data_IF_067222034125
#
_entry.id   IF_067222034125
#
_cell.length_a   1.000
_cell.length_b   1.000
_cell.length_c   1.000
_cell.angle_alpha   90.00
_cell.angle_beta   90.00
_cell.angle_gamma   90.00
#
_symmetry.space_group_name_H-M   'P 1'
#
loop_
_entity.id
_entity.type
_entity.pdbx_description
1 polymer ?
#
# COMPACT_ATOMS: atom_id res chain seq x y z
N UNK A 1 -20.04 -7.06 27.20
CA UNK A 1 -19.22 -7.76 25.87
C UNK A 1 -20.59 -7.15 25.04
N UNK A 2 -20.19 -6.41 23.95
CA UNK A 2 -21.22 -5.77 23.19
C UNK A 2 -21.23 -6.53 21.71
N UNK A 3 -21.83 -6.99 21.47
CA UNK A 3 -21.76 -8.03 19.99
C UNK A 3 -21.15 -7.12 18.77
N UNK A 4 -20.63 -6.65 18.16
CA UNK A 4 -20.24 -5.96 16.94
C UNK A 4 -21.12 -6.82 15.82
N UNK A 5 -22.30 -6.04 15.66
CA UNK A 5 -23.59 -7.00 14.75
C UNK A 5 -22.31 -6.12 13.04
N UNK A 6 -22.14 -7.31 12.55
CA UNK A 6 -21.67 -6.43 11.00
C UNK A 6 -23.15 -6.20 10.37
N UNK A 7 -22.78 -4.69 9.82
CA UNK A 7 -23.83 -4.46 8.88
C UNK A 7 -24.08 -5.09 8.00
N UNK A 8 -25.32 -5.41 7.62
CA UNK A 8 -26.23 -6.46 6.37
C UNK A 8 -26.05 -5.76 5.12
N UNK A 9 -25.12 -6.09 4.57
CA UNK A 9 -25.04 -5.74 3.09
C UNK A 9 -26.07 -5.54 2.01
N UNK A 10 -27.10 -6.30 2.58
CA UNK A 10 -28.03 -5.92 1.28
C UNK A 10 -28.85 -5.01 1.23
N UNK A 11 -28.87 -4.45 1.92
CA UNK A 11 -29.51 -2.85 2.04
C UNK A 11 -28.93 -2.09 1.36
N UNK A 12 -27.93 -2.01 0.55
CA UNK A 12 -27.19 -1.58 -0.53
C UNK A 12 -27.92 -1.32 -1.90
N UNK A 13 -29.42 -1.65 -2.11
CA UNK A 13 -29.87 -1.92 -3.25
C UNK A 13 -31.31 -1.06 -3.44
N UNK A 14 -31.27 0.34 -2.73
CA UNK A 14 -32.42 0.88 -3.05
C UNK A 14 -31.98 2.45 -3.67
N UNK A 15 -33.50 2.38 -4.60
CA UNK A 15 -32.96 3.89 -5.11
C UNK A 15 -32.62 4.99 -4.51
N UNK A 16 -32.17 5.16 -2.90
CA UNK A 16 -31.96 6.40 -2.57
C UNK A 16 -30.09 6.49 -2.90
N UNK A 17 -29.50 5.25 -3.43
CA UNK A 17 -28.03 5.61 -3.41
C UNK A 17 -27.68 6.80 -4.67
N UNK A 18 -28.30 7.35 -5.42
CA UNK A 18 -27.85 8.92 -6.10
C UNK A 18 -28.28 10.07 -5.14
N UNK A 19 -28.22 9.75 -4.29
CA UNK A 19 -28.03 11.02 -3.06
C UNK A 19 -26.78 11.51 -2.61
N UNK A 20 -26.05 10.37 -2.90
CA UNK A 20 -24.38 10.34 -2.64
C UNK A 20 -23.80 11.33 -3.59
N UNK A 21 -23.83 12.78 -3.35
CA UNK A 21 -23.51 13.95 -3.60
C UNK A 21 -21.75 13.72 -3.16
N UNK A 22 -20.71 13.82 -4.14
CA UNK A 22 -19.40 13.76 -4.03
C UNK A 22 -18.80 12.64 -4.44
N UNK A 23 -19.28 11.45 -4.07
CA UNK A 23 -18.53 9.90 -4.43
C UNK A 23 -18.35 9.63 -5.71
N UNK A 24 -17.26 9.51 -6.46
CA UNK A 24 -16.92 9.34 -7.78
C UNK A 24 -17.37 8.44 -8.36
N UNK A 25 -18.41 8.74 -9.46
CA UNK A 25 -19.02 7.61 -10.24
C UNK A 25 -18.28 6.14 -10.47
N UNK A 26 -16.77 6.59 -11.07
CA UNK A 26 -16.06 5.58 -11.65
C UNK A 26 -16.09 4.15 -10.37
N UNK A 27 -16.01 4.81 -9.18
CA UNK A 27 -15.58 3.57 -8.31
C UNK A 27 -17.12 3.29 -7.90
N UNK A 28 -18.06 3.72 -7.83
CA UNK A 28 -19.33 2.79 -7.40
C UNK A 28 -19.90 1.96 -8.38
N UNK A 29 -18.95 2.49 -10.23
CA UNK A 29 -19.78 1.73 -10.89
C UNK A 29 -18.86 0.12 -10.95
N UNK A 30 -17.18 0.55 -10.52
CA UNK A 30 -16.38 -0.70 -10.66
C UNK A 30 -16.73 -1.44 -9.50
N UNK A 31 -17.23 -0.74 -7.83
CA UNK A 31 -17.55 -1.48 -6.96
C UNK A 31 -18.80 -2.48 -7.21
N UNK A 32 -20.00 -1.69 -8.07
CA UNK A 32 -20.87 -3.11 -8.85
C UNK A 32 -20.70 -3.94 -9.34
N UNK A 33 -19.98 -3.57 -10.35
CA UNK A 33 -18.72 -4.57 -11.54
C UNK A 33 -18.02 -5.52 -10.61
N UNK A 34 -17.38 -5.33 -9.59
CA UNK A 34 -16.88 -6.18 -8.20
C UNK A 34 -17.74 -6.95 -7.42
N UNK A 35 -18.90 -6.58 -7.19
CA UNK A 35 -19.53 -7.05 -6.29
C UNK A 35 -20.54 -8.35 -6.91
N UNK A 36 -20.85 -8.14 -8.47
CA UNK A 36 -21.43 -8.60 -9.18
C UNK A 36 -20.82 -9.67 -10.32
N UNK A 37 -19.53 -9.45 -10.59
CA UNK A 37 -18.64 -10.70 -11.46
C UNK A 37 -17.23 -11.40 -9.75
N UNK A 38 -16.40 -10.55 -9.74
CA UNK A 38 -15.01 -11.01 -8.91
C UNK A 38 -16.19 -11.51 -7.89
N UNK A 39 -16.59 -10.77 -6.47
CA UNK A 39 -17.40 -11.29 -5.18
C UNK A 39 -17.95 -12.20 -5.59
N UNK A 40 -19.05 -12.51 -6.27
CA UNK A 40 -19.73 -13.65 -6.55
C UNK A 40 -18.82 -14.75 -6.34
N UNK A 41 -18.00 -14.93 -7.36
CA UNK A 41 -17.39 -16.02 -7.77
C UNK A 41 -16.32 -16.56 -6.29
N UNK A 42 -16.00 -15.41 -5.62
CA UNK A 42 -14.95 -15.64 -4.42
C UNK A 42 -15.83 -15.58 -3.32
N UNK A 43 -17.33 -15.34 -3.24
CA UNK A 43 -17.53 -15.43 -1.94
C UNK A 43 -17.34 -16.12 -0.79
N UNK A 44 -17.36 -17.36 -0.72
CA UNK A 44 -17.12 -18.21 0.49
C UNK A 44 -15.66 -18.01 0.85
N UNK A 45 -14.57 -17.83 -0.32
CA UNK A 45 -13.24 -17.32 0.16
C UNK A 45 -13.44 -15.90 0.91
N UNK A 46 -14.40 -15.40 0.84
CA UNK A 46 -14.74 -13.37 1.78
C UNK A 46 -15.34 -13.97 3.07
N UNK A 47 -16.11 -14.86 3.24
CA UNK A 47 -16.69 -15.10 4.22
C UNK A 47 -16.06 -16.07 5.13
N UNK A 48 -15.02 -17.04 4.58
CA UNK A 48 -14.17 -17.69 5.73
C UNK A 48 -13.02 -16.76 6.13
N UNK A 49 -12.28 -15.57 5.30
CA UNK A 49 -11.59 -14.90 5.96
C UNK A 49 -12.41 -13.90 6.88
N UNK A 50 -13.71 -13.84 6.36
CA UNK A 50 -14.46 -13.08 8.05
C UNK A 50 -14.52 -13.40 9.24
N UNK A 51 -14.72 -14.84 8.64
CA UNK A 51 -15.15 -15.41 10.11
C UNK A 51 -14.37 -16.15 10.89
N UNK A 52 -12.99 -16.31 10.03
CA UNK A 52 -11.93 -17.11 10.66
C UNK A 52 -10.79 -16.18 11.06
N UNK A 53 -10.38 -15.03 10.27
CA UNK A 53 -9.39 -14.21 9.73
C UNK A 53 -8.46 -15.01 8.61
N UNK A 54 -7.51 -13.58 8.63
CA UNK A 54 -6.46 -14.07 7.54
C UNK A 54 -5.36 -14.91 7.97
N UNK A 55 -4.72 -15.57 7.44
CA UNK A 55 -3.18 -16.03 7.66
C UNK A 55 -2.47 -15.75 6.56
N UNK A 56 -1.71 -14.79 6.00
CA UNK A 56 -1.22 -14.92 4.59
C UNK A 56 0.44 -15.38 5.36
N UNK A 57 1.06 -15.84 4.53
CA UNK A 57 2.23 -16.29 4.34
C UNK A 57 3.27 -15.23 4.40
N UNK A 58 2.93 -14.21 3.64
CA UNK A 58 4.06 -12.97 2.89
C UNK A 58 3.11 -12.01 3.38
N UNK A 59 4.14 -11.12 4.03
CA UNK A 59 4.04 -9.44 4.08
C UNK A 59 4.33 -8.77 2.66
N UNK A 60 3.67 -8.29 1.49
CA UNK A 60 4.57 -7.12 0.82
C UNK A 60 4.82 -5.79 0.96
N UNK A 61 5.24 -4.80 1.34
CA UNK A 61 5.28 -3.89 1.21
C UNK A 61 6.35 -3.00 0.07
N UNK A 62 4.90 -2.73 -1.03
CA UNK A 62 4.85 -2.02 -1.80
C UNK A 62 4.72 -0.49 -2.23
N UNK A 63 5.31 -0.25 -2.96
CA UNK A 63 4.81 1.60 -3.72
C UNK A 63 3.27 1.99 -3.42
N UNK A 64 3.03 3.22 -3.42
CA UNK A 64 1.66 3.48 -3.93
C UNK A 64 1.36 3.76 -5.66
N UNK A 65 2.25 3.65 -5.91
CA UNK A 65 2.27 3.69 -7.38
C UNK A 65 1.41 2.88 -7.82
N UNK A 66 0.06 2.41 -8.75
CA UNK A 66 -1.07 1.98 -8.94
C UNK A 66 -0.22 0.98 -10.12
N UNK A 67 1.01 1.04 -10.76
CA UNK A 67 1.25 0.08 -11.74
C UNK A 67 2.32 -1.30 -10.72
N UNK A 68 2.01 -0.71 -9.24
CA UNK A 68 2.84 -1.46 -8.33
C UNK A 68 2.42 -2.46 -7.23
N UNK A 69 0.68 -2.83 -7.91
CA UNK A 69 -0.62 -3.06 -6.79
C UNK A 69 -0.02 -4.36 -6.72
N UNK A 70 0.84 -5.28 -5.61
CA UNK A 70 0.99 -6.62 -5.48
C UNK A 70 0.11 -7.87 -5.53
N UNK A 71 -1.50 -7.20 -5.37
CA UNK A 71 -2.72 -8.25 -5.09
C UNK A 71 -2.59 -8.54 -7.26
N UNK A 72 -2.21 -7.51 -8.11
CA UNK A 72 -2.40 -7.39 -9.68
C UNK A 72 -1.17 -8.08 -9.89
N UNK A 73 0.16 -7.71 -9.71
CA UNK A 73 0.90 -8.55 -9.77
C UNK A 73 1.20 -9.41 -9.42
N UNK A 74 1.11 -10.08 -8.46
CA UNK A 74 1.33 -11.72 -8.41
C UNK A 74 0.09 -12.30 -8.14
N UNK A 75 -1.11 -12.08 -9.41
CA UNK A 75 -2.14 -12.41 -9.62
C UNK A 75 -2.91 -13.32 -8.05
N UNK A 76 -2.57 -12.73 -7.31
CA UNK A 76 -2.98 -12.99 -5.91
C UNK A 76 -4.27 -12.98 -5.12
N UNK A 77 -4.98 -13.93 -4.83
CA UNK A 77 -6.17 -13.89 -3.68
C UNK A 77 -6.54 -13.06 -2.65
N UNK A 78 -7.34 -12.67 -2.33
CA UNK A 78 -7.86 -11.87 -1.12
C UNK A 78 -7.17 -13.26 0.02
N UNK A 79 -6.44 -12.84 0.78
CA UNK A 79 -6.25 -13.36 2.30
C UNK A 79 -4.37 -14.18 2.12
N UNK A 80 -4.35 -13.67 0.53
CA UNK A 80 -2.83 -14.77 0.84
C UNK A 80 -1.50 -13.98 0.87
N UNK A 81 -1.68 -12.41 0.31
CA UNK A 81 -1.00 -11.63 0.69
C UNK A 81 -1.43 -10.61 2.14
N UNK A 82 -0.47 -10.01 2.92
CA UNK A 82 -1.16 -8.60 3.89
C UNK A 82 0.01 -7.99 3.16
N UNK A 83 -0.52 -6.62 2.61
CA UNK A 83 -0.33 -5.62 2.20
C UNK A 83 -0.10 -4.32 2.79
N UNK A 84 1.48 -3.37 3.06
CA UNK A 84 1.05 -2.43 2.71
C UNK A 84 1.90 -1.33 1.79
N UNK A 85 1.11 0.05 1.53
CA UNK A 85 1.99 0.52 0.67
C UNK A 85 2.05 1.58 0.74
N UNK A 86 3.08 2.39 0.51
CA UNK A 86 3.82 3.95 0.76
C UNK A 86 4.42 3.98 -0.13
N UNK A 87 4.97 5.86 -0.16
CA UNK A 87 5.76 6.10 -1.07
C UNK A 87 7.01 5.37 -1.49
N UNK A 88 7.31 5.10 -2.52
CA UNK A 88 8.70 4.59 -2.71
C UNK A 88 8.93 3.58 -2.13
N UNK A 89 8.07 2.86 -1.40
CA UNK A 89 8.13 1.22 -0.71
C UNK A 89 9.29 1.45 0.55
N UNK A 90 9.07 2.25 1.23
CA UNK A 90 10.55 2.72 2.29
C UNK A 90 10.05 1.74 3.38
N UNK A 91 10.76 0.99 4.01
CA UNK A 91 10.94 0.85 5.43
C UNK A 91 12.04 1.80 6.40
N UNK A 92 11.26 2.60 7.03
CA UNK A 92 11.69 3.11 8.27
C UNK A 92 12.56 2.35 9.21
N UNK A 93 13.79 3.21 9.88
CA UNK A 93 14.44 1.92 10.71
C UNK A 93 13.63 2.56 12.15
N UNK A 94 13.57 0.92 12.70
CA UNK A 94 13.15 0.75 14.15
C UNK A 94 13.41 1.88 15.56
N UNK A 95 12.58 2.74 15.63
CA UNK A 95 12.50 3.81 16.29
C UNK A 95 11.48 4.19 17.08
N UNK A 96 11.13 3.66 18.36
CA UNK A 96 10.04 3.36 19.13
C UNK A 96 9.58 5.24 20.04
N UNK A 97 9.49 6.30 19.27
CA UNK A 97 9.28 7.30 20.04
C UNK A 97 8.12 8.17 20.50
N UNK A 98 7.16 7.27 20.39
CA UNK A 98 5.63 7.30 20.69
C UNK A 98 4.86 7.76 19.65
N UNK A 99 5.53 8.37 18.68
CA UNK A 99 4.84 8.88 17.61
C UNK A 99 3.70 7.77 16.81
N UNK A 100 3.06 7.46 15.80
CA UNK A 100 2.46 7.04 15.09
C UNK A 100 3.20 6.63 13.47
N UNK A 101 3.85 5.45 14.04
CA UNK A 101 4.45 5.06 12.87
C UNK A 101 3.46 3.70 12.08
N UNK A 102 3.22 4.06 10.92
CA UNK A 102 2.00 3.32 10.03
C UNK A 102 2.54 2.05 9.42
N UNK A 103 3.80 1.62 8.81
CA UNK A 103 4.75 1.22 8.17
C UNK A 103 5.33 0.20 9.02
N UNK A 104 5.56 0.62 10.49
CA UNK A 104 6.25 0.23 11.46
C UNK A 104 5.20 -1.39 11.94
N UNK A 105 3.75 -0.20 12.45
CA UNK A 105 2.47 -0.86 13.20
C UNK A 105 2.19 -2.07 12.22
N UNK A 106 2.08 -1.48 10.65
CA UNK A 106 2.13 -3.03 9.73
C UNK A 106 2.96 -3.94 10.02
N UNK A 107 4.03 -3.78 9.89
CA UNK A 107 5.38 -4.25 10.06
C UNK A 107 5.11 -5.52 11.42
N UNK A 108 4.96 -4.91 12.61
CA UNK A 108 5.19 -5.30 13.67
C UNK A 108 3.69 -6.79 13.80
N UNK A 109 2.53 -6.13 13.18
CA UNK A 109 1.44 -6.83 13.12
C UNK A 109 1.56 -8.00 12.44
N UNK A 110 2.23 -7.71 11.32
CA UNK A 110 2.45 -8.91 10.45
C UNK A 110 3.46 -9.96 11.10
N UNK A 111 4.18 -9.27 11.50
CA UNK A 111 5.13 -10.68 12.16
C UNK A 111 4.59 -10.76 13.66
N UNK A 112 4.28 -10.25 14.45
CA UNK A 112 3.71 -10.75 15.78
C UNK A 112 2.24 -11.35 15.79
N UNK A 113 1.67 -10.80 15.12
CA UNK A 113 0.06 -11.25 15.31
C UNK A 113 0.15 -12.79 14.23
N UNK A 114 0.23 -12.09 12.82
CA UNK A 114 -0.44 -12.87 11.30
C UNK A 114 0.87 -13.92 11.30
N UNK A 115 2.04 -13.82 11.77
CA UNK A 115 3.68 -14.73 12.09
C UNK A 115 3.84 -14.99 10.48
N UNK A 116 3.39 -13.97 9.38
CA UNK A 116 4.26 -14.23 8.77
C UNK A 116 5.43 -15.15 8.22
N UNK A 117 5.65 -15.65 6.88
CA UNK A 117 7.28 -16.41 6.73
C UNK A 117 8.08 -15.30 6.11
N UNK A 118 7.90 -14.58 5.25
CA UNK A 118 8.38 -14.21 4.54
C UNK A 118 7.77 -12.37 4.25
N UNK A 119 8.79 -11.37 4.26
CA UNK A 119 8.63 -10.09 3.32
C UNK A 119 9.24 -9.91 2.62
N UNK A 120 8.18 -9.16 1.65
CA UNK A 120 9.08 -8.89 0.45
C UNK A 120 8.99 -7.28 0.27
N UNK A 121 9.64 -6.36 0.04
CA UNK A 121 9.65 -5.25 -0.57
C UNK A 121 9.71 -4.88 -2.03
N UNK A 122 8.84 -4.68 -2.37
CA UNK A 122 8.55 -4.99 -3.73
C UNK A 122 8.48 -3.43 -4.45
N UNK A 123 9.53 -2.91 -5.09
CA UNK A 123 10.08 -1.51 -6.44
C UNK A 123 9.50 -1.99 -7.64
N UNK A 124 9.86 -0.87 -8.32
CA UNK A 124 8.98 -0.89 -9.31
C UNK A 124 10.17 0.49 -10.51
N UNK A 125 10.56 0.22 -11.79
CA UNK A 125 10.93 1.51 -12.59
C UNK A 125 10.46 2.56 -12.36
N UNK A 126 11.31 3.43 -13.06
CA UNK A 126 10.75 4.97 -12.64
C UNK A 126 9.75 5.44 -11.52
N UNK A 127 10.22 4.97 -10.35
CA UNK A 127 9.63 5.22 -9.36
C UNK A 127 9.41 7.05 -8.90
N UNK A 128 8.36 7.80 -8.74
CA UNK A 128 8.16 9.16 -8.54
C UNK A 128 9.32 9.48 -7.60
N UNK A 129 9.07 8.53 -5.95
CA UNK A 129 9.46 9.11 -5.02
C UNK A 129 11.11 9.11 -5.23
N UNK A 130 11.52 7.89 -5.95
CA UNK A 130 13.09 7.98 -5.82
C UNK A 130 13.81 8.54 -6.85
N UNK A 131 12.56 9.33 -7.77
CA UNK A 131 13.42 10.72 -8.87
C UNK A 131 13.64 11.74 -7.66
N UNK A 132 12.21 12.23 -7.22
CA UNK A 132 11.93 13.55 -6.29
C UNK A 132 13.25 12.99 -5.04
N UNK A 133 13.75 11.61 -4.67
CA UNK A 133 14.57 11.89 -3.18
C UNK A 133 16.15 12.51 -4.49
N UNK A 134 16.52 12.43 -5.49
CA UNK A 134 17.52 12.06 -6.84
C UNK A 134 17.83 13.68 -6.78
N UNK A 135 16.37 14.38 -7.06
CA UNK A 135 16.78 15.53 -7.33
C UNK A 135 17.05 16.34 -6.08
N UNK A 136 17.94 17.31 -6.04
CA UNK A 136 18.41 18.31 -5.00
C UNK A 136 17.83 19.77 -5.09
N UNK A 137 16.84 19.79 -6.63
CA UNK A 137 15.99 21.03 -6.66
C UNK A 137 14.83 21.13 -6.51
N UNK A 138 14.06 20.02 -5.51
CA UNK A 138 12.57 19.77 -5.27
C UNK A 138 12.29 20.73 -4.45
N UNK A 139 11.42 21.97 -4.58
CA UNK A 139 10.77 22.55 -3.28
C UNK A 139 10.05 21.88 -2.84
N UNK A 140 9.49 22.01 -1.53
CA UNK A 140 8.91 21.86 0.18
C UNK A 140 7.43 21.59 -1.47
N UNK A 141 6.70 20.69 -0.80
CA UNK A 141 5.51 20.70 -1.69
C UNK A 141 4.16 20.94 -0.62
N UNK A 142 4.35 21.43 0.54
CA UNK A 142 3.86 21.78 1.32
C UNK A 142 4.83 22.73 2.74
N UNK A 143 3.87 23.45 3.23
CA UNK A 143 5.16 24.40 5.22
C UNK A 143 4.97 22.76 5.87
N UNK A 144 4.49 21.74 5.49
CA UNK A 144 4.68 20.25 6.64
C UNK A 144 5.96 19.81 6.26
N UNK A 145 6.22 19.86 4.99
CA UNK A 145 7.44 18.82 3.67
C UNK A 145 7.17 17.48 4.63
N UNK A 146 5.95 16.72 4.51
CA UNK A 146 5.73 15.25 5.21
C UNK A 146 7.04 14.32 3.71
N UNK A 147 7.02 14.75 2.49
CA UNK A 147 7.06 13.99 1.54
C UNK A 147 8.50 14.06 1.36
N UNK A 148 9.28 15.32 1.93
CA UNK A 148 10.74 15.45 1.67
C UNK A 148 11.29 14.91 3.21
N UNK A 149 10.62 14.79 4.41
CA UNK A 149 10.93 14.01 5.38
C UNK A 149 11.25 12.56 5.14
N UNK A 150 10.01 12.08 4.67
CA UNK A 150 10.02 10.55 4.36
C UNK A 150 10.88 10.67 2.88
N UNK A 151 11.27 11.00 1.89
CA UNK A 151 12.07 10.93 1.45
C UNK A 151 13.72 11.22 1.48
N UNK A 152 13.86 11.31 2.45
CA UNK A 152 15.34 12.07 3.55
C UNK A 152 15.99 10.71 4.08
N UNK A 153 14.77 9.66 4.34
CA UNK A 153 15.49 7.90 4.83
C UNK A 153 15.97 7.90 3.80
N UNK A 154 16.24 8.01 2.18
CA UNK A 154 17.22 7.70 0.96
C UNK A 154 18.53 8.59 1.05
N UNK A 155 18.29 9.58 1.58
CA UNK A 155 20.25 10.36 1.31
C UNK A 155 20.59 9.55 1.69
N UNK A 156 21.13 8.23 2.70
CA UNK A 156 22.44 7.61 2.25
C UNK A 156 22.86 6.80 0.60
N UNK A 157 21.67 6.64 0.46
CA UNK A 157 21.59 5.87 -1.03
C UNK A 157 21.69 6.77 -1.78
N UNK A 158 21.30 7.70 -1.66
CA UNK A 158 20.98 9.15 -3.26
C UNK A 158 22.77 9.41 -2.85
N UNK A 159 23.20 9.80 -1.81
CA UNK A 159 24.69 10.02 -1.65
C UNK A 159 25.81 8.98 -2.45
N UNK A 160 25.50 7.89 -2.18
CA UNK A 160 26.19 6.91 -2.48
C UNK A 160 26.18 6.61 -4.10
N UNK A 161 24.91 6.49 -5.05
CA UNK A 161 24.54 7.12 -6.09
C UNK A 161 25.46 7.92 -6.76
N UNK A 162 25.37 9.64 -6.40
CA UNK A 162 25.38 10.70 -6.52
C UNK A 162 27.16 10.92 -6.83
N UNK A 163 27.60 9.86 -6.09
CA UNK A 163 29.28 9.79 -5.65
C UNK A 163 29.64 8.76 -6.82
N UNK A 164 29.03 8.04 -7.41
CA UNK A 164 29.40 6.75 -8.42
C UNK A 164 29.21 7.83 -9.42
N UNK A 165 30.55 7.83 -9.99
CA UNK A 165 31.08 8.18 -11.35
C UNK A 165 31.09 7.70 -12.39
N UNK A 166 31.01 5.91 -12.61
CA UNK A 166 30.60 5.32 -13.72
C UNK A 166 29.21 5.07 -14.15
N UNK A 167 28.21 5.81 -13.38
CA UNK A 167 26.71 5.62 -14.02
C UNK A 167 26.54 6.79 -14.82
N UNK A 168 26.08 6.59 -15.95
CA UNK A 168 25.16 7.41 -16.59
C UNK A 168 23.90 8.19 -15.71
N UNK A 169 23.19 9.84 -16.18
CA UNK A 169 22.41 10.03 -15.83
C UNK A 169 20.97 9.27 -16.00
N UNK A 170 20.79 8.49 -17.52
CA UNK A 170 20.05 7.52 -17.39
C UNK A 170 20.04 6.36 -16.79
N UNK A 171 21.16 5.50 -16.43
CA UNK A 171 21.55 4.67 -15.22
C UNK A 171 20.62 4.63 -13.91
N UNK A 172 21.63 5.95 -13.34
CA UNK A 172 20.80 6.33 -11.97
C UNK A 172 19.64 6.39 -12.11
N UNK A 173 19.06 6.49 -12.73
CA UNK A 173 17.13 6.64 -12.45
C UNK A 173 16.71 5.15 -12.67
N UNK A 174 17.51 4.34 -13.20
CA UNK A 174 17.36 2.86 -13.51
C UNK A 174 17.47 2.24 -11.92
N UNK A 175 18.66 2.31 -11.15
CA UNK A 175 19.27 2.09 -10.20
C UNK A 175 18.55 2.12 -8.92
#
# INVERSE_FOLDING_TARGET
MQTCQSPNFEDVNDARSNAMTGFPPALIDGYRDFKKNKFSDESERYRQLASQGQTPETLVIACCDSRAAPEVVFNALPGELFVIRNVANLVPSYNPDGEHHSTSAALEFAVQSLKVKNIVVLGHGRCGGIMAALDTSTEPLSPGDFIGKWMGLLAPAAETIAADQGMTGAERQTA
#
